data_IF_247728793926
#
_entry.id   IF_247728793926
#
_cell.length_a   1.000
_cell.length_b   1.000
_cell.length_c   1.000
_cell.angle_alpha   90.00
_cell.angle_beta   90.00
_cell.angle_gamma   90.00
#
_symmetry.space_group_name_H-M   'P 1'
#
loop_
_entity.id
_entity.type
_entity.pdbx_description
1 polymer ?
#
# COMPACT_ATOMS: atom_id res chain seq x y z
N UNK A 1 19.96 -11.78 23.75
CA UNK A 1 19.57 -11.78 22.61
C UNK A 1 18.01 -12.42 22.59
N UNK A 2 16.76 -12.08 22.84
CA UNK A 2 15.11 -12.65 23.58
C UNK A 2 15.32 -13.96 22.12
N UNK A 3 14.79 -14.57 22.62
CA UNK A 3 14.40 -16.07 22.16
C UNK A 3 13.77 -15.82 21.07
N UNK A 4 12.75 -15.00 21.01
CA UNK A 4 11.32 -15.10 20.40
C UNK A 4 12.29 -14.40 19.31
N UNK A 5 12.90 -12.99 19.24
CA UNK A 5 13.65 -12.25 18.56
C UNK A 5 14.43 -13.41 17.66
N UNK A 6 15.46 -14.19 18.21
CA UNK A 6 16.09 -14.81 17.53
C UNK A 6 15.16 -16.25 16.33
N UNK A 7 14.23 -16.40 16.78
CA UNK A 7 13.60 -17.50 16.11
C UNK A 7 13.15 -16.56 15.20
N UNK A 8 12.46 -15.62 15.19
CA UNK A 8 11.62 -14.64 14.55
C UNK A 8 13.17 -13.97 13.24
N UNK A 9 14.34 -13.56 13.73
CA UNK A 9 15.18 -14.02 12.51
C UNK A 9 15.28 -14.84 11.96
N UNK A 10 15.59 -16.00 12.04
CA UNK A 10 16.07 -17.15 11.38
C UNK A 10 14.48 -17.23 10.32
N UNK A 11 12.97 -17.19 10.93
CA UNK A 11 12.03 -17.37 10.03
C UNK A 11 12.37 -16.32 8.89
N UNK A 12 12.45 -15.49 9.07
CA UNK A 12 13.01 -14.21 8.09
C UNK A 12 13.85 -14.44 6.80
N UNK A 13 15.42 -15.01 7.31
CA UNK A 13 16.54 -15.88 6.38
C UNK A 13 15.82 -17.01 5.71
N UNK A 14 14.81 -17.83 6.22
CA UNK A 14 14.77 -18.80 5.89
C UNK A 14 13.19 -18.43 4.83
N UNK A 15 12.88 -17.93 5.13
CA UNK A 15 11.90 -17.07 3.64
C UNK A 15 12.24 -16.56 2.82
N UNK A 16 13.36 -15.61 3.18
CA UNK A 16 13.99 -15.05 1.77
C UNK A 16 14.27 -15.89 1.11
N UNK A 17 15.46 -16.96 1.60
CA UNK A 17 15.66 -17.67 0.87
C UNK A 17 15.28 -18.71 -0.16
N UNK A 18 14.17 -19.38 0.44
CA UNK A 18 13.11 -19.85 -0.35
C UNK A 18 12.01 -19.15 -1.50
N UNK A 19 11.76 -18.34 -0.85
CA UNK A 19 10.82 -17.85 -1.78
C UNK A 19 10.90 -16.10 -2.54
N UNK A 20 12.55 -15.74 -2.84
CA UNK A 20 13.14 -15.10 -3.33
C UNK A 20 13.15 -15.51 -4.83
N UNK A 21 13.33 -16.26 -5.54
CA UNK A 21 13.05 -16.53 -6.98
C UNK A 21 11.50 -17.01 -7.78
N UNK A 22 10.40 -16.83 -6.70
CA UNK A 22 9.30 -16.42 -6.99
C UNK A 22 8.81 -15.11 -7.43
N UNK A 23 9.66 -14.20 -7.01
CA UNK A 23 9.29 -12.90 -6.70
C UNK A 23 9.68 -12.43 -8.11
N UNK A 24 9.13 -11.52 -9.07
CA UNK A 24 9.37 -10.65 -10.12
C UNK A 24 10.72 -9.70 -10.03
N UNK A 25 10.85 -9.27 -8.61
CA UNK A 25 12.20 -9.00 -8.34
C UNK A 25 11.98 -8.81 -6.65
N UNK A 26 13.25 -9.40 -6.08
CA UNK A 26 13.48 -8.74 -4.88
C UNK A 26 14.99 -8.47 -4.32
N UNK A 27 14.51 -6.87 -3.37
CA UNK A 27 15.84 -6.88 -3.01
C UNK A 27 16.88 -7.11 -2.13
N UNK A 28 17.68 -6.68 -1.66
CA UNK A 28 18.19 -6.96 -0.24
C UNK A 28 17.87 -6.68 1.00
N UNK A 29 17.88 -7.91 2.04
CA UNK A 29 17.81 -7.40 3.49
C UNK A 29 16.22 -7.29 3.33
N UNK A 30 15.14 -7.76 2.59
CA UNK A 30 13.86 -8.25 2.82
C UNK A 30 13.35 -8.94 3.59
N UNK A 31 12.62 -8.18 4.60
CA UNK A 31 11.80 -9.00 5.86
C UNK A 31 10.58 -9.26 5.67
N UNK A 32 9.86 -10.08 5.63
CA UNK A 32 8.46 -10.55 5.05
C UNK A 32 8.78 -11.25 6.87
N UNK A 33 7.83 -10.91 7.56
CA UNK A 33 7.27 -11.72 8.59
C UNK A 33 5.74 -12.23 9.17
N UNK A 34 5.45 -13.71 8.77
CA UNK A 34 4.99 -14.56 8.74
C UNK A 34 3.34 -14.21 7.74
N UNK A 35 3.35 -13.79 6.68
CA UNK A 35 2.16 -13.16 5.79
C UNK A 35 0.85 -13.97 5.93
N UNK A 36 -0.20 -13.01 5.89
CA UNK A 36 -1.54 -14.13 5.93
C UNK A 36 -1.33 -14.54 4.45
N UNK A 37 -0.98 -14.27 3.46
CA UNK A 37 -1.31 -14.73 2.00
C UNK A 37 -0.35 -13.60 1.37
N UNK A 38 1.07 -14.17 0.36
CA UNK A 38 1.04 -13.50 -0.96
C UNK A 38 0.53 -13.99 -1.92
N UNK A 39 -0.01 -13.53 -3.12
CA UNK A 39 -0.34 -13.70 -4.15
C UNK A 39 0.26 -13.07 -5.49
N UNK A 40 0.60 -13.70 -6.69
CA UNK A 40 1.25 -13.63 -8.02
C UNK A 40 2.63 -13.39 -7.55
N UNK A 41 3.45 -14.07 -6.91
CA UNK A 41 4.68 -13.44 -6.75
C UNK A 41 5.36 -12.73 -7.72
N UNK A 42 5.30 -13.43 -9.01
CA UNK A 42 5.89 -13.23 -10.29
C UNK A 42 5.41 -12.03 -10.65
N UNK A 43 4.42 -10.90 -10.30
CA UNK A 43 4.15 -9.60 -10.36
C UNK A 43 4.54 -8.87 -9.43
N UNK A 44 5.39 -9.13 -8.30
CA UNK A 44 5.13 -8.62 -6.89
C UNK A 44 7.03 -7.82 -7.01
N UNK A 45 7.26 -6.70 -7.30
CA UNK A 45 8.57 -6.20 -7.12
C UNK A 45 8.82 -5.95 -5.70
N UNK A 46 10.21 -5.89 -5.14
CA UNK A 46 10.13 -5.61 -3.60
C UNK A 46 11.66 -4.73 -3.31
N UNK A 47 11.52 -3.53 -3.29
CA UNK A 47 12.74 -3.12 -3.12
C UNK A 47 14.14 -3.40 -2.33
N UNK A 48 15.20 -2.49 -2.25
CA UNK A 48 16.16 -3.23 -0.80
C UNK A 48 15.65 -2.77 0.52
N UNK A 49 15.54 -3.11 1.68
CA UNK A 49 15.50 -3.18 3.05
C UNK A 49 13.92 -3.22 3.28
N UNK A 50 12.96 -3.27 2.32
CA UNK A 50 11.71 -3.36 2.81
C UNK A 50 11.55 -4.47 3.65
N UNK A 51 10.43 -3.99 4.52
CA UNK A 51 9.93 -4.99 5.52
C UNK A 51 8.30 -4.68 5.36
N UNK A 52 7.81 -6.09 6.01
CA UNK A 52 6.27 -6.46 5.50
C UNK A 52 5.93 -7.29 6.97
N UNK A 53 5.27 -6.80 7.56
CA UNK A 53 4.86 -7.04 8.91
C UNK A 53 3.74 -8.15 9.01
N UNK A 54 3.79 -8.94 10.28
CA UNK A 54 2.71 -9.72 10.59
C UNK A 54 0.98 -9.69 9.91
N UNK A 55 1.23 -10.85 9.42
CA UNK A 55 -0.20 -10.76 8.90
C UNK A 55 -0.58 -10.03 7.54
N UNK A 56 0.28 -9.05 7.35
CA UNK A 56 -0.03 -8.33 5.75
C UNK A 56 -0.29 -9.65 4.94
N UNK A 57 -1.04 -9.05 3.98
CA UNK A 57 -1.51 -9.97 2.32
C UNK A 57 -1.26 -8.72 1.38
N UNK A 58 -0.13 -9.29 0.59
CA UNK A 58 0.05 -8.45 -0.81
C UNK A 58 -0.60 -9.94 -2.05
N UNK A 59 -1.60 -9.23 -2.88
CA UNK A 59 -1.95 -9.82 -4.05
C UNK A 59 -1.29 -8.76 -5.19
N UNK A 60 -1.19 -9.71 -6.10
CA UNK A 60 -0.87 -9.05 -7.78
C UNK A 60 -1.46 -10.43 -8.42
N UNK A 61 -2.21 -9.83 -8.79
CA UNK A 61 -3.62 -10.82 -9.34
C UNK A 61 -3.96 -9.94 -10.98
N UNK A 62 -3.77 -10.25 -12.04
CA UNK A 62 -4.02 -9.78 -13.57
C UNK A 62 -5.52 -10.01 -13.35
N UNK A 63 -6.20 -9.71 -12.78
CA UNK A 63 -8.40 -9.88 -12.46
C UNK A 63 -8.85 -9.11 -13.62
N UNK A 64 -8.18 -8.63 -13.71
CA UNK A 64 -8.76 -7.33 -14.96
C UNK A 64 -8.06 -6.89 -15.87
N UNK A 65 -7.02 -7.78 -16.36
CA UNK A 65 -6.42 -7.56 -17.65
C UNK A 65 -5.29 -8.76 -17.64
N UNK A 66 -4.40 -8.28 -18.66
CA UNK A 66 -3.41 -9.34 -18.49
C UNK A 66 -1.95 -8.93 -17.70
N UNK A 67 -1.98 -7.81 -17.13
CA UNK A 67 -0.82 -7.24 -16.46
C UNK A 67 -1.00 -6.86 -15.06
N UNK A 68 -0.46 -6.93 -14.18
CA UNK A 68 -0.54 -6.91 -13.08
C UNK A 68 1.02 -7.06 -12.22
N UNK A 69 0.88 -5.28 -11.98
CA UNK A 69 2.11 -5.40 -11.01
C UNK A 69 2.15 -4.63 -9.47
N UNK A 70 2.57 -5.14 -8.58
CA UNK A 70 2.51 -4.21 -7.07
C UNK A 70 4.07 -3.74 -6.96
N UNK A 71 4.86 -2.90 -6.73
CA UNK A 71 6.05 -2.62 -6.72
C UNK A 71 5.62 -1.53 -5.21
N UNK A 72 6.81 -2.19 -4.43
CA UNK A 72 7.59 -1.87 -2.78
C UNK A 72 8.59 -1.22 -2.97
N UNK A 73 8.76 0.10 -2.49
CA UNK A 73 10.14 0.90 -2.98
C UNK A 73 11.05 0.75 -1.81
N UNK A 74 12.03 0.89 -2.08
CA UNK A 74 13.49 0.85 -0.87
C UNK A 74 13.04 1.42 0.79
N UNK A 75 13.12 0.45 1.51
CA UNK A 75 13.36 1.31 3.07
C UNK A 75 11.56 1.80 3.59
N UNK A 76 10.61 0.82 2.41
CA UNK A 76 9.35 1.07 2.81
C UNK A 76 9.11 0.12 4.06
N UNK A 77 8.29 0.42 4.63
CA UNK A 77 7.46 -0.67 6.14
C UNK A 77 6.17 -0.89 5.96
N UNK A 78 5.73 -1.87 5.78
CA UNK A 78 4.62 -1.91 5.47
C UNK A 78 4.01 -2.79 6.71
N UNK A 79 3.22 -1.75 7.51
CA UNK A 79 2.30 -2.68 8.97
C UNK A 79 1.61 -3.67 9.13
N UNK A 80 1.36 -4.13 10.23
CA UNK A 80 0.86 -5.03 10.48
C UNK A 80 -0.54 -5.47 10.35
N UNK A 81 -1.15 -6.59 9.66
CA UNK A 81 -2.43 -6.93 8.97
C UNK A 81 -2.82 -5.48 7.83
N UNK A 82 -1.93 -5.84 6.72
CA UNK A 82 -2.32 -4.64 5.91
C UNK A 82 -2.54 -5.34 5.04
N UNK A 83 -3.39 -4.70 3.82
CA UNK A 83 -4.23 -5.52 2.55
C UNK A 83 -3.46 -5.19 1.40
N UNK A 84 -2.90 -5.43 0.47
CA UNK A 84 -2.70 -4.27 -0.79
C UNK A 84 -2.93 -5.43 -1.77
N UNK A 85 -4.07 -5.18 -2.79
CA UNK A 85 -4.63 -5.89 -3.74
C UNK A 85 -4.30 -5.21 -5.01
N UNK A 86 -3.80 -5.36 -6.05
CA UNK A 86 -3.16 -5.15 -7.17
C UNK A 86 -3.99 -6.04 -8.28
N UNK A 87 -4.77 -5.64 -9.11
CA UNK A 87 -5.05 -5.83 -10.15
C UNK A 87 -4.46 -5.74 -11.56
N UNK A 88 -3.92 -4.71 -11.84
CA UNK A 88 -3.22 -3.58 -12.96
C UNK A 88 -2.26 -2.73 -11.87
N UNK A 89 -2.33 -2.30 -11.57
CA UNK A 89 -1.20 -1.61 -10.85
C UNK A 89 -0.90 -0.95 -9.66
N UNK A 90 -0.45 -1.26 -8.49
CA UNK A 90 0.05 -0.27 -7.07
C UNK A 90 1.77 -0.27 -7.30
N UNK A 91 1.98 1.22 -7.08
CA UNK A 91 3.01 2.01 -6.83
C UNK A 91 3.46 2.47 -5.39
N UNK A 92 3.91 1.90 -4.51
CA UNK A 92 4.45 2.61 -3.57
C UNK A 92 6.17 3.17 -3.00
N UNK A 93 6.39 4.34 -3.09
CA UNK A 93 7.29 4.80 -3.22
C UNK A 93 8.40 4.38 -1.94
N UNK A 94 9.99 4.97 -2.18
CA UNK A 94 10.77 4.45 -0.98
C UNK A 94 10.72 5.15 0.13
N UNK A 95 10.62 4.63 1.42
CA UNK A 95 10.64 5.08 3.11
C UNK A 95 9.08 5.37 2.68
N UNK A 96 8.28 5.18 2.55
CA UNK A 96 7.11 5.46 3.05
C UNK A 96 6.91 4.06 4.44
N UNK A 97 6.03 4.87 5.34
CA UNK A 97 5.63 4.56 6.05
C UNK A 97 4.15 3.62 6.33
N UNK A 98 3.93 2.72 5.79
CA UNK A 98 2.26 2.16 6.79
C UNK A 98 2.06 1.68 8.02
N UNK A 99 0.99 2.12 8.71
CA UNK A 99 0.35 1.53 9.80
C UNK A 99 0.03 0.16 9.84
N UNK A 100 -0.98 -0.09 10.38
CA UNK A 100 -1.19 -1.30 10.99
C UNK A 100 -3.02 -1.48 10.44
N UNK A 101 -2.96 -2.35 9.56
CA UNK A 101 -4.64 -3.01 9.09
C UNK A 101 -5.17 -1.84 7.91
N UNK A 102 -3.92 -0.82 7.18
CA UNK A 102 -4.09 -0.25 5.84
C UNK A 102 -4.55 -1.05 4.70
N UNK A 103 -6.08 -1.09 3.88
CA UNK A 103 -6.56 -1.55 2.61
C UNK A 103 -6.11 -0.40 1.62
N UNK A 104 -5.23 -0.66 0.52
CA UNK A 104 -5.20 -0.49 -0.40
C UNK A 104 -5.19 -1.03 -1.45
N UNK A 105 -6.29 -0.47 -2.63
CA UNK A 105 -6.68 -1.33 -4.08
C UNK A 105 -7.07 -0.35 -5.08
N UNK A 106 -6.34 -0.87 -6.05
CA UNK A 106 -6.50 -0.55 -7.43
C UNK A 106 -8.01 -0.91 -8.26
N UNK A 107 -8.88 -1.39 -7.55
CA UNK A 107 -10.33 -1.77 -8.29
C UNK A 107 -10.89 -2.34 -6.95
N UNK A 108 -12.17 -2.35 -7.64
CA UNK A 108 -13.57 -2.87 -7.10
C UNK A 108 -14.19 -3.65 -7.40
N UNK A 109 -15.13 -4.52 -6.81
CA UNK A 109 -16.52 -5.60 -7.25
C UNK A 109 -17.48 -4.54 -8.18
N UNK A 110 -17.98 -4.65 -9.80
CA UNK A 110 -18.82 -4.33 -9.95
C UNK A 110 -20.07 -4.09 -9.52
N UNK A 111 -20.73 -3.25 -9.78
CA UNK A 111 -22.14 -3.20 -9.21
C UNK A 111 -23.27 -2.45 -10.29
N UNK A 112 -22.96 -2.40 -11.27
CA UNK A 112 -23.65 -1.66 -12.55
C UNK A 112 -25.00 -2.51 -13.03
N UNK A 113 -24.80 -3.73 -12.76
CA UNK A 113 -26.12 -4.16 -13.03
C UNK A 113 -26.78 -4.58 -11.79
N UNK A 114 -28.46 -4.17 -11.41
CA UNK A 114 -28.86 -4.49 -10.64
C UNK A 114 -29.83 -5.42 -10.27
N UNK A 115 -29.72 -6.48 -11.51
CA UNK A 115 -30.34 -7.65 -11.44
C UNK A 115 -29.59 -9.14 -11.36
N UNK A 116 -28.31 -9.11 -11.31
CA UNK A 116 -27.19 -9.81 -11.27
C UNK A 116 -26.38 -9.48 -9.76
N UNK A 117 -26.92 -10.53 -8.91
CA UNK A 117 -26.06 -10.17 -7.69
C UNK A 117 -24.15 -9.71 -7.58
N UNK A 118 -23.76 -8.54 -6.75
CA UNK A 118 -22.43 -8.42 -6.59
C UNK A 118 -21.49 -9.44 -6.78
N UNK A 119 -21.65 -10.50 -6.09
CA UNK A 119 -20.43 -11.54 -6.03
C UNK A 119 -20.77 -12.31 -7.53
N UNK A 120 -21.47 -11.99 -8.41
CA UNK A 120 -21.39 -13.34 -10.05
C UNK A 120 -21.56 -11.76 -10.64
N UNK A 121 -20.86 -10.23 -9.94
CA UNK A 121 -20.58 -9.56 -11.07
C UNK A 121 -18.64 -9.81 -11.55
N UNK A 122 -18.64 -8.99 -12.35
CA UNK A 122 -17.26 -9.17 -12.53
C UNK A 122 -16.29 -8.65 -11.81
N UNK A 123 -14.76 -8.07 -11.38
CA UNK A 123 -14.22 -7.31 -10.56
C UNK A 123 -13.96 -5.90 -11.68
N UNK A 124 -13.79 -4.88 -11.44
CA UNK A 124 -14.33 -3.52 -12.08
C UNK A 124 -12.74 -2.54 -11.47
N UNK A 125 -11.73 -2.87 -12.60
CA UNK A 125 -10.99 -1.80 -12.73
C UNK A 125 -11.11 -0.14 -12.64
N UNK A 126 -10.01 0.33 -11.70
CA UNK A 126 -10.56 2.12 -11.33
C UNK A 126 -8.83 2.45 -11.53
N UNK A 127 -8.55 3.24 -11.10
CA UNK A 127 -7.23 4.18 -10.94
C UNK A 127 -6.42 2.58 -11.08
N UNK A 128 -4.67 3.19 -11.04
CA UNK A 128 -3.62 2.83 -10.85
C UNK A 128 -3.94 3.01 -9.17
N UNK A 129 -3.07 2.55 -8.01
CA UNK A 129 -2.60 3.57 -6.79
C UNK A 129 -0.80 3.98 -7.13
N UNK A 130 -0.99 5.03 -7.00
CA UNK A 130 0.48 5.66 -6.50
C UNK A 130 1.11 6.22 -5.27
N UNK A 131 1.60 5.82 -3.91
CA UNK A 131 2.14 6.43 -3.10
C UNK A 131 3.71 7.01 -3.31
N UNK A 132 3.57 8.26 -3.34
CA UNK A 132 4.73 8.78 -3.43
C UNK A 132 6.00 8.60 -2.03
N UNK A 133 7.16 9.12 -2.15
CA UNK A 133 8.17 8.93 -1.60
C UNK A 133 7.87 9.25 -0.10
N UNK A 134 8.32 8.75 1.00
CA UNK A 134 8.70 9.23 2.68
C UNK A 134 7.17 10.43 2.70
N UNK A 135 5.60 9.15 2.38
CA UNK A 135 4.23 9.11 2.79
C UNK A 135 4.44 8.41 3.74
N UNK A 136 3.77 8.74 4.89
CA UNK A 136 2.99 7.97 6.00
C UNK A 136 1.73 7.35 5.56
N UNK A 137 1.43 6.56 5.84
CA UNK A 137 -0.31 5.97 6.07
C UNK A 137 -0.85 5.91 7.69
N UNK A 138 -1.77 6.71 8.08
CA UNK A 138 -2.13 5.96 9.29
C UNK A 138 -3.14 4.42 9.46
N UNK A 139 -2.94 4.21 10.89
CA UNK A 139 -3.56 3.27 10.99
C UNK A 139 -5.41 3.08 10.62
N UNK A 140 -5.52 1.99 9.65
CA UNK A 140 -6.87 1.64 9.66
C UNK A 140 -7.15 2.80 8.74
N UNK A 141 -6.38 3.17 7.70
CA UNK A 141 -6.60 4.02 6.21
C UNK A 141 -7.01 2.90 4.85
N UNK A 142 -8.16 3.46 4.46
CA UNK A 142 -8.48 2.81 3.04
C UNK A 142 -7.54 3.66 1.77
N UNK A 143 -7.10 2.88 0.94
CA UNK A 143 -6.61 4.01 -0.35
C UNK A 143 -7.03 3.35 -1.29
N UNK A 144 -8.20 3.87 -2.64
CA UNK A 144 -8.56 3.13 -3.33
C UNK A 144 -8.41 4.21 -5.08
N UNK A 145 -7.61 4.06 -5.33
CA UNK A 145 -7.25 4.19 -7.08
C UNK A 145 -6.99 5.43 -7.12
N UNK A 146 -5.81 6.07 -6.57
CA UNK A 146 -5.60 7.72 -6.43
C UNK A 146 -4.30 7.99 -6.30
N UNK A 147 -3.73 8.41 -6.49
CA UNK A 147 -2.20 9.18 -6.95
C UNK A 147 -2.09 10.23 -5.13
N UNK A 148 -0.90 9.38 -4.27
CA UNK A 148 -0.52 10.15 -3.34
C UNK A 148 0.67 10.69 -3.12
N UNK A 149 0.84 12.06 -3.50
CA UNK A 149 2.00 12.58 -3.27
C UNK A 149 3.18 12.06 -2.30
N UNK A 150 4.73 12.94 -2.36
CA UNK A 150 5.83 12.69 -1.27
C UNK A 150 5.42 13.17 -0.24
N UNK A 151 5.82 12.46 1.02
CA UNK A 151 6.02 12.94 2.14
C UNK A 151 4.57 13.81 2.87
N UNK A 152 3.51 13.17 2.25
CA UNK A 152 1.91 13.28 2.51
C UNK A 152 1.70 12.36 3.97
N UNK A 153 0.85 13.01 4.91
CA UNK A 153 0.32 12.21 6.07
C UNK A 153 -1.33 11.71 5.65
N UNK A 154 -1.36 10.61 5.54
CA UNK A 154 -2.98 10.31 5.73
C UNK A 154 -3.31 9.82 6.78
N UNK A 155 -4.83 10.57 7.71
CA UNK A 155 -4.94 10.21 9.04
C UNK A 155 -5.02 8.47 9.54
N UNK A 156 -5.07 8.58 10.46
CA UNK A 156 -5.78 7.26 10.66
C UNK A 156 -7.44 7.24 10.27
N UNK A 157 -7.73 5.88 10.24
CA UNK A 157 -9.34 6.03 9.21
C UNK A 157 -9.59 6.84 8.06
N UNK A 158 -8.79 7.12 7.80
CA UNK A 158 -9.40 7.72 6.55
C UNK A 158 -8.99 7.18 5.03
N UNK A 159 -10.12 7.71 4.72
CA UNK A 159 -10.66 6.84 3.27
C UNK A 159 -10.49 8.04 2.03
N UNK A 160 -9.60 7.38 1.19
CA UNK A 160 -8.75 8.48 0.25
C UNK A 160 -9.38 7.89 -1.26
N UNK A 161 -10.34 8.79 -1.65
CA UNK A 161 -11.16 8.85 -3.06
C UNK A 161 -10.64 9.30 -4.21
N UNK A 162 -9.72 10.16 -3.56
CA UNK A 162 -9.22 11.38 -4.45
C UNK A 162 -7.71 11.74 -4.30
N UNK A 163 -7.03 12.25 -5.66
CA UNK A 163 -5.55 12.50 -5.40
C UNK A 163 -5.36 13.69 -4.08
N UNK A 164 -4.04 13.38 -3.63
CA UNK A 164 -3.60 14.05 -2.62
C UNK A 164 -2.22 14.48 -3.10
N UNK A 165 -2.19 16.27 -3.29
CA UNK A 165 -1.04 16.86 -4.06
C UNK A 165 0.82 16.49 -2.93
N UNK A 166 1.41 16.93 -3.23
CA UNK A 166 2.99 16.18 -2.02
C UNK A 166 2.65 17.32 -1.35
N UNK A 167 3.55 16.82 -0.17
CA UNK A 167 3.38 17.33 1.21
C UNK A 167 1.97 17.73 1.85
N UNK A 168 1.09 17.11 1.95
CA UNK A 168 -0.48 17.23 2.32
C UNK A 168 -0.58 16.32 3.36
N UNK A 169 -1.39 16.83 4.45
CA UNK A 169 -2.31 16.00 5.19
C UNK A 169 -3.22 16.19 4.49
N UNK A 170 -4.05 15.07 4.91
CA UNK A 170 -5.54 14.45 4.44
C UNK A 170 -5.67 13.58 5.32
N UNK A 171 -7.35 13.87 6.18
CA UNK A 171 -8.44 12.96 6.94
C UNK A 171 -9.49 13.12 6.82
N UNK A 172 -10.09 12.17 6.92
CA UNK A 172 -11.98 11.81 7.42
C UNK A 172 -11.86 11.23 5.77
N UNK A 173 -13.37 11.08 5.90
CA UNK A 173 -14.23 9.73 5.18
C UNK A 173 -15.02 11.03 4.23
N UNK A 174 -15.00 11.52 2.93
CA UNK A 174 -13.63 11.06 2.21
C UNK A 174 -12.31 11.81 2.73
N UNK A 175 -11.36 11.62 2.54
CA UNK A 175 -10.03 11.85 3.19
C UNK A 175 -9.69 13.53 2.01
N UNK A 176 -9.99 14.59 2.81
CA UNK A 176 -9.88 16.25 2.70
C UNK A 176 -8.14 16.45 3.38
N UNK A 177 -7.67 17.37 1.79
CA UNK A 177 -6.64 17.64 2.53
C UNK A 177 -7.02 19.20 4.25
N UNK A 178 -6.54 18.91 4.73
CA UNK A 178 -6.26 19.99 5.88
C UNK A 178 -5.09 21.10 6.09
N UNK A 179 -3.85 20.64 6.08
CA UNK A 179 -2.68 21.30 5.79
C UNK A 179 -2.06 21.02 4.40
N UNK A 180 -1.17 22.14 4.07
CA UNK A 180 -0.15 21.23 2.99
C UNK A 180 1.18 22.41 3.23
N UNK A 181 2.49 21.66 3.17
CA UNK A 181 3.88 22.69 3.23
C UNK A 181 3.56 23.20 1.98
N UNK A 182 4.01 24.90 2.96
CA UNK A 182 4.55 25.52 1.76
C UNK A 182 6.01 26.30 2.01
N UNK A 183 6.72 25.72 0.93
CA UNK A 183 8.02 25.45 0.46
C UNK A 183 8.50 27.25 0.53
N UNK A 184 7.90 28.45 0.79
CA UNK A 184 8.19 29.88 -0.04
C UNK A 184 8.25 30.29 1.89
N UNK A 185 7.36 29.56 2.25
CA UNK A 185 7.09 30.35 4.25
C UNK A 185 8.33 29.16 4.75
N UNK A 186 8.23 27.83 4.44
CA UNK A 186 8.99 26.82 4.81
C UNK A 186 8.15 26.38 6.32
N UNK A 187 7.11 26.60 6.08
CA UNK A 187 5.85 26.02 6.78
C UNK A 187 4.79 25.34 6.25
N UNK A 188 4.22 24.60 7.86
CA UNK A 188 2.71 23.35 7.51
C UNK A 188 1.65 24.88 7.43
N UNK A 189 1.28 25.27 6.67
CA UNK A 189 -0.38 26.03 6.39
C UNK A 189 -1.90 25.25 6.22
N UNK A 190 -2.35 26.12 7.34
CA UNK A 190 -4.08 24.96 7.10
C UNK A 190 -4.73 25.52 5.94
N UNK A 191 -5.37 24.42 5.18
CA UNK A 191 -6.23 24.68 3.67
C UNK A 191 -7.82 24.44 4.33
N UNK A 192 -8.32 25.67 3.45
CA UNK A 192 -9.78 24.71 3.14
C UNK A 192 -10.23 23.64 2.57
N UNK A 193 -10.82 23.11 3.24
CA UNK A 193 -10.84 21.63 2.47
C UNK A 193 -11.86 21.97 1.72
N UNK A 194 -11.18 21.79 0.17
CA UNK A 194 -12.56 21.46 -0.84
C UNK A 194 -13.45 20.28 -0.66
N UNK A 195 -14.78 21.11 -0.75
CA UNK A 195 -15.83 20.41 -0.55
C UNK A 195 -16.39 19.17 -1.33
#
# INVERSE_FOLDING_TARGET
MNIFLLRDYFYKKLFYYLFKWFFKKIGKNVNIIKPLKINGFKNIVLGNNVTVQYRTWLAALPLTGTQCLLEIGEGTNIGHFNHIYATQHIKIGKNVLTADKVYISDNLHSYQDIHTPIIQQPIKQINPVEIGDGTWIGENAVILGVKIGKNCVIGSNAVVTQDIPDYSIAVGIPAKVIKQFDTSSNTWIKVTPKS
#
